data_IF_012432368434
#
_entry.id   IF_012432368434
#
_cell.length_a   1.000
_cell.length_b   1.000
_cell.length_c   1.000
_cell.angle_alpha   90.00
_cell.angle_beta   90.00
_cell.angle_gamma   90.00
#
_symmetry.space_group_name_H-M   'P 1'
#
loop_
_entity.id
_entity.type
_entity.pdbx_description
1 polymer ?
#
# COMPACT_ATOMS: atom_id res chain seq x y z
N UNK A 1 34.99 -15.45 4.67
CA UNK A 1 33.94 -14.80 5.89
C UNK A 1 32.65 -14.56 4.36
N UNK A 2 31.23 -15.79 4.84
CA UNK A 2 30.09 -15.31 4.19
C UNK A 2 29.54 -14.15 4.65
N UNK A 3 29.51 -13.08 4.59
CA UNK A 3 28.66 -12.34 5.24
C UNK A 3 27.17 -12.70 4.95
N UNK A 4 26.29 -13.43 6.26
CA UNK A 4 24.68 -13.78 5.81
C UNK A 4 24.20 -12.46 5.88
N UNK A 5 23.57 -11.77 4.88
CA UNK A 5 22.86 -11.29 5.12
C UNK A 5 21.01 -11.09 5.39
N UNK A 6 20.35 -10.78 5.95
CA UNK A 6 18.76 -11.57 6.32
C UNK A 6 18.55 -11.12 4.63
N UNK A 7 17.79 -12.01 3.67
CA UNK A 7 16.93 -11.67 2.82
C UNK A 7 15.59 -12.06 2.98
N UNK A 8 14.76 -11.42 2.36
CA UNK A 8 13.37 -11.58 2.72
C UNK A 8 12.02 -11.25 1.09
N UNK A 9 11.58 -12.06 0.95
CA UNK A 9 10.63 -12.01 -0.21
C UNK A 9 9.48 -12.25 -0.21
N UNK A 10 9.01 -11.37 -0.86
CA UNK A 10 7.91 -11.16 -0.67
C UNK A 10 7.13 -11.29 -2.36
N UNK A 11 6.01 -12.06 -2.51
CA UNK A 11 5.57 -12.35 -4.32
C UNK A 11 4.14 -11.42 -4.10
N UNK A 12 4.06 -10.96 -5.61
CA UNK A 12 3.07 -10.59 -5.81
C UNK A 12 1.84 -11.82 -7.03
N UNK A 13 0.83 -12.41 -6.24
CA UNK A 13 0.52 -13.40 -7.22
C UNK A 13 -0.33 -12.90 -8.89
N UNK A 14 -0.57 -11.41 -8.51
CA UNK A 14 -1.00 -11.35 -9.54
C UNK A 14 -0.02 -10.83 -10.74
N UNK A 15 1.08 -11.08 -10.85
CA UNK A 15 1.73 -10.70 -11.76
C UNK A 15 2.67 -12.12 -11.82
N UNK A 16 2.57 -12.78 -13.02
CA UNK A 16 3.09 -14.36 -13.28
C UNK A 16 4.42 -14.46 -14.22
N UNK A 17 4.86 -12.66 -14.67
CA UNK A 17 5.79 -13.00 -15.08
C UNK A 17 7.06 -12.36 -14.12
N UNK A 18 8.34 -12.79 -14.30
CA UNK A 18 9.11 -12.32 -13.62
C UNK A 18 9.98 -11.44 -13.97
N UNK A 19 9.70 -10.49 -12.84
CA UNK A 19 10.17 -9.07 -12.77
C UNK A 19 10.49 -8.70 -11.31
N UNK A 20 11.66 -9.45 -10.89
CA UNK A 20 12.29 -8.94 -9.51
C UNK A 20 12.43 -7.47 -9.35
N UNK A 21 11.97 -7.10 -7.62
CA UNK A 21 12.62 -5.78 -7.87
C UNK A 21 13.28 -5.86 -6.07
N UNK A 22 14.57 -5.11 -6.31
CA UNK A 22 15.50 -5.87 -4.83
C UNK A 22 15.58 -4.29 -4.32
N UNK A 23 15.24 -4.43 -2.80
CA UNK A 23 15.78 -2.84 -2.14
C UNK A 23 16.63 -3.33 -0.95
N UNK A 24 17.20 -2.60 -1.38
CA UNK A 24 18.75 -2.61 -0.45
C UNK A 24 18.12 -1.66 0.80
N UNK A 25 18.15 -2.84 2.08
CA UNK A 25 17.90 -1.97 3.46
C UNK A 25 19.22 -1.22 3.98
N UNK A 26 19.09 0.00 4.61
CA UNK A 26 19.91 0.68 5.01
C UNK A 26 20.22 0.59 6.36
N UNK A 27 19.02 0.48 7.70
CA UNK A 27 19.02 -0.23 8.72
C UNK A 27 19.54 -1.81 9.03
N UNK A 28 19.65 -1.82 10.38
CA UNK A 28 19.73 -3.10 10.99
C UNK A 28 18.31 -3.99 11.00
N UNK A 29 17.84 -4.36 9.94
CA UNK A 29 16.35 -4.90 9.94
C UNK A 29 16.05 -5.92 10.22
N UNK A 30 15.15 -6.77 11.10
CA UNK A 30 14.56 -8.20 11.71
C UNK A 30 14.16 -8.70 10.36
N UNK A 31 13.45 -9.99 10.24
CA UNK A 31 12.80 -10.66 9.68
C UNK A 31 11.48 -10.44 9.63
N UNK A 32 11.17 -9.87 10.18
CA UNK A 32 9.89 -9.38 10.47
C UNK A 32 9.36 -7.96 10.31
N UNK A 33 9.90 -6.90 10.53
CA UNK A 33 10.31 -5.68 9.62
C UNK A 33 10.75 -5.39 8.11
N UNK A 34 11.67 -6.69 7.21
CA UNK A 34 11.63 -6.48 5.99
C UNK A 34 10.64 -7.36 5.72
N UNK A 35 9.54 -7.93 6.37
CA UNK A 35 8.37 -8.68 5.77
C UNK A 35 7.46 -7.29 5.36
N UNK A 36 7.47 -6.45 6.65
CA UNK A 36 6.07 -5.49 6.68
C UNK A 36 7.04 -4.39 5.69
N UNK A 37 8.20 -4.07 5.28
CA UNK A 37 8.33 -3.08 4.14
C UNK A 37 8.06 -3.48 3.09
N UNK A 38 8.89 -4.61 2.64
CA UNK A 38 8.16 -5.78 1.45
C UNK A 38 6.75 -5.96 1.07
N UNK A 39 5.89 -5.91 1.95
CA UNK A 39 4.08 -6.20 2.01
C UNK A 39 3.63 -4.79 1.88
N UNK A 40 4.22 -3.75 1.94
CA UNK A 40 3.75 -2.67 2.39
C UNK A 40 4.10 -2.01 0.65
N UNK A 41 5.38 -2.37 0.47
CA UNK A 41 6.14 -2.22 -1.19
C UNK A 41 5.01 -2.51 -2.34
N UNK A 42 4.86 -3.97 -2.20
CA UNK A 42 3.98 -4.53 -2.84
C UNK A 42 1.99 -3.81 -2.50
N UNK A 43 2.24 -3.58 -1.93
CA UNK A 43 0.47 -3.18 -1.60
C UNK A 43 0.50 -1.50 -2.43
N UNK A 44 1.11 -1.03 -1.99
CA UNK A 44 1.52 0.36 -2.89
C UNK A 44 1.29 0.52 -4.21
N UNK A 45 2.90 -0.62 -4.93
CA UNK A 45 3.03 -1.01 -6.31
C UNK A 45 1.38 -1.20 -6.74
N UNK A 46 0.96 -2.34 -6.13
CA UNK A 46 -0.44 -2.69 -6.61
C UNK A 46 -1.80 -1.10 -6.85
N UNK A 47 -1.52 -0.63 -5.60
CA UNK A 47 -2.50 0.37 -6.14
C UNK A 47 -2.33 1.62 -7.05
N UNK A 48 -0.55 1.78 -6.87
CA UNK A 48 -0.22 3.07 -7.81
C UNK A 48 -0.49 2.68 -9.19
N UNK A 49 -0.19 0.85 -9.64
CA UNK A 49 -0.47 0.66 -10.95
C UNK A 49 -2.06 0.64 -11.20
N UNK A 50 -2.73 0.86 -10.51
CA UNK A 50 -4.83 0.96 -10.64
C UNK A 50 -4.70 2.77 -10.51
N UNK A 51 -4.14 3.74 -10.77
CA UNK A 51 -4.72 5.00 -11.01
C UNK A 51 -5.42 5.34 -12.25
N UNK A 52 -6.50 6.04 -11.76
CA UNK A 52 -6.98 6.38 -13.12
C UNK A 52 -7.29 8.17 -12.80
N UNK A 53 -7.59 8.90 -14.16
CA UNK A 53 -8.30 10.38 -14.01
C UNK A 53 -9.30 10.08 -14.59
N UNK A 54 -10.12 10.79 -14.02
CA UNK A 54 -11.02 11.44 -14.31
C UNK A 54 -11.79 12.69 -14.46
N UNK A 55 -12.49 13.00 -15.42
CA UNK A 55 -12.73 14.89 -15.59
C UNK A 55 -14.22 14.88 -15.86
N UNK A 56 -14.76 15.85 -15.05
CA UNK A 56 -15.99 15.63 -14.84
C UNK A 56 -16.34 17.15 -14.79
N UNK A 57 -17.54 17.87 -15.58
CA UNK A 57 -18.18 18.92 -16.10
C UNK A 57 -18.43 19.56 -14.44
N UNK A 58 -18.20 20.90 -14.35
CA UNK A 58 -18.67 21.50 -12.72
C UNK A 58 -17.50 21.47 -11.61
N UNK A 59 -17.58 22.30 -10.68
CA UNK A 59 -17.04 21.98 -9.66
C UNK A 59 -17.48 21.45 -8.55
N UNK A 60 -18.57 21.48 -8.51
CA UNK A 60 -19.60 20.77 -7.35
C UNK A 60 -20.26 19.96 -7.96
N UNK A 61 -20.24 18.82 -6.70
CA UNK A 61 -21.17 17.49 -6.81
C UNK A 61 -22.54 17.81 -7.18
N UNK A 62 -23.44 16.76 -7.23
CA UNK A 62 -24.94 17.15 -7.36
C UNK A 62 -25.42 17.57 -6.16
N UNK A 63 -24.89 16.89 -5.27
CA UNK A 63 -25.14 18.18 -3.65
C UNK A 63 -24.84 19.41 -3.36
N UNK A 64 -24.36 20.16 -4.18
CA UNK A 64 -23.64 21.13 -3.99
C UNK A 64 -22.08 21.55 -3.14
N UNK A 65 -21.68 20.34 -2.64
CA UNK A 65 -20.44 20.21 -2.28
C UNK A 65 -19.15 20.14 -3.13
N UNK A 66 -17.93 20.73 -2.72
CA UNK A 66 -17.06 20.88 -3.55
C UNK A 66 -16.36 19.41 -4.00
N UNK A 67 -15.69 19.36 -4.64
CA UNK A 67 -15.35 17.67 -5.25
C UNK A 67 -13.47 18.54 -3.94
N UNK A 68 -13.54 17.29 -3.40
CA UNK A 68 -12.41 17.00 -2.65
C UNK A 68 -11.39 16.11 -2.38
N UNK A 69 -9.85 16.55 -2.32
CA UNK A 69 -9.28 14.67 -1.79
C UNK A 69 -9.02 14.59 -1.07
N UNK A 70 -9.10 12.75 -0.53
CA UNK A 70 -9.82 12.16 0.55
C UNK A 70 -10.80 12.08 1.02
N UNK A 71 -11.74 11.71 -0.48
CA UNK A 71 -13.39 11.61 -0.26
C UNK A 71 -13.16 9.72 -1.28
N UNK A 72 -13.98 9.25 -1.09
CA UNK A 72 -14.22 7.48 -1.42
C UNK A 72 -15.44 8.03 -2.45
N UNK A 73 -15.07 7.33 -3.66
CA UNK A 73 -16.53 7.85 -4.70
C UNK A 73 -16.30 6.34 -5.80
N UNK A 74 -17.23 6.19 -5.72
CA UNK A 74 -18.02 5.23 -7.19
C UNK A 74 -17.38 5.46 -8.40
N UNK A 75 -16.39 4.88 -9.20
CA UNK A 75 -15.91 4.64 -10.53
C UNK A 75 -16.79 3.86 -11.28
N UNK A 76 -18.09 4.06 -12.25
CA UNK A 76 -18.51 3.18 -13.10
C UNK A 76 -18.26 3.90 -14.48
N UNK A 77 -17.16 2.88 -15.44
CA UNK A 77 -16.93 3.25 -16.04
C UNK A 77 -16.82 1.65 -16.78
N UNK A 78 -17.84 1.43 -17.68
CA UNK A 78 -17.88 0.11 -18.33
C UNK A 78 -16.98 -0.07 -19.43
N UNK A 79 -16.86 1.13 -20.35
CA UNK A 79 -16.46 0.77 -21.70
C UNK A 79 -15.13 0.67 -21.21
N UNK A 80 -14.06 0.92 -19.88
CA UNK A 80 -12.91 0.67 -19.77
C UNK A 80 -12.74 -0.61 -18.69
N UNK A 81 -13.67 -1.20 -18.81
CA UNK A 81 -14.08 -2.35 -17.83
C UNK A 81 -13.85 -2.24 -16.60
N UNK A 82 -14.55 -1.05 -15.95
CA UNK A 82 -13.90 -0.61 -14.70
C UNK A 82 -15.79 -0.73 -14.18
N UNK A 83 -16.08 -1.32 -13.24
CA UNK A 83 -17.66 -1.78 -13.31
C UNK A 83 -18.13 -1.38 -11.33
N UNK A 84 -18.22 0.09 -11.38
CA UNK A 84 -18.67 0.21 -10.18
C UNK A 84 -17.84 0.09 -8.85
N UNK A 85 -16.41 0.52 -9.43
CA UNK A 85 -15.33 0.49 -8.09
C UNK A 85 -15.19 1.60 -7.30
N UNK A 86 -14.77 1.37 -6.34
CA UNK A 86 -14.68 2.28 -5.13
C UNK A 86 -13.19 3.03 -5.50
N UNK A 87 -12.71 4.05 -5.36
CA UNK A 87 -11.70 4.75 -5.27
C UNK A 87 -11.82 5.89 -4.50
N UNK A 88 -10.63 6.10 -3.95
CA UNK A 88 -10.20 7.12 -3.15
C UNK A 88 -9.70 8.31 -3.84
N UNK A 89 -10.35 9.53 -3.87
CA UNK A 89 -9.57 11.02 -4.61
C UNK A 89 -8.10 11.33 -4.09
N UNK A 90 -7.51 11.58 -4.68
CA UNK A 90 -5.78 11.92 -4.43
C UNK A 90 -5.34 13.25 -4.38
N UNK A 91 -6.48 13.77 -5.43
CA UNK A 91 -5.96 14.68 -5.92
C UNK A 91 -6.90 15.54 -7.23
N UNK A 92 -7.44 17.09 -7.16
CA UNK A 92 -8.56 17.37 -7.51
C UNK A 92 -7.78 18.68 -8.05
N UNK A 93 -7.66 19.26 -9.48
CA UNK A 93 -7.34 19.80 -10.31
C UNK A 93 -8.58 20.72 -11.06
N UNK A 94 -8.86 22.44 -10.60
CA UNK A 94 -9.76 23.07 -10.74
C UNK A 94 -9.36 24.04 -12.06
N UNK A 95 -10.13 23.36 -12.81
CA UNK A 95 -9.79 24.80 -14.48
C UNK A 95 -11.30 24.87 -14.57
N UNK A 96 -11.14 26.41 -15.14
CA UNK A 96 -11.58 27.43 -15.89
C UNK A 96 -11.66 27.73 -17.33
N UNK A 97 -12.17 27.42 -18.53
CA UNK A 97 -12.12 27.45 -19.72
C UNK A 97 -13.15 28.03 -20.97
N UNK A 98 -12.83 28.20 -21.93
CA UNK A 98 -13.90 28.57 -22.59
C UNK A 98 -15.22 27.00 -22.77
N UNK A 99 -14.64 26.01 -22.21
CA UNK A 99 -15.80 24.98 -22.35
C UNK A 99 -16.68 24.91 -20.91
N UNK A 100 -15.99 25.73 -20.17
CA UNK A 100 -16.55 25.92 -18.35
C UNK A 100 -15.92 25.36 -17.86
N UNK A 101 -16.78 25.14 -16.40
CA UNK A 101 -15.61 24.58 -15.24
C UNK A 101 -15.88 23.29 -15.23
N UNK A 102 -14.48 22.75 -15.30
CA UNK A 102 -14.04 21.27 -15.49
C UNK A 102 -12.94 21.06 -14.36
N UNK A 103 -13.57 19.99 -13.22
CA UNK A 103 -12.67 19.37 -12.18
C UNK A 103 -11.99 18.08 -12.92
N UNK A 104 -10.64 17.84 -13.15
CA UNK A 104 -9.67 17.08 -12.73
C UNK A 104 -9.43 15.97 -11.68
N UNK A 105 -9.78 14.53 -11.42
CA UNK A 105 -9.89 13.93 -10.18
C UNK A 105 -8.96 12.77 -10.50
N UNK A 106 -8.05 13.03 -9.72
CA UNK A 106 -6.84 11.62 -9.85
C UNK A 106 -7.37 10.47 -8.77
N UNK A 107 -7.22 9.16 -8.95
CA UNK A 107 -8.02 8.04 -8.25
C UNK A 107 -7.56 6.87 -8.48
N UNK A 108 -7.31 6.73 -7.07
CA UNK A 108 -6.61 5.56 -6.85
C UNK A 108 -7.41 3.97 -5.91
N UNK A 109 -7.09 3.36 -5.60
CA UNK A 109 -7.22 2.61 -4.28
C UNK A 109 -6.82 2.72 -3.31
N UNK A 110 -8.03 2.79 -1.92
CA UNK A 110 -7.48 3.16 -0.92
C UNK A 110 -6.55 2.28 0.01
N UNK A 111 -6.17 1.40 -0.37
CA UNK A 111 -5.27 0.60 -0.03
C UNK A 111 -3.75 1.20 0.22
N UNK A 112 -3.85 2.02 -1.19
CA UNK A 112 -2.47 2.45 -1.25
C UNK A 112 -1.49 3.59 -0.27
N UNK A 113 -2.62 3.68 -0.10
CA UNK A 113 -2.50 4.79 1.47
C UNK A 113 -2.42 4.41 2.93
N UNK A 114 -2.83 3.38 3.34
CA UNK A 114 -2.92 2.69 4.56
C UNK A 114 -0.89 2.24 4.37
N UNK A 115 -0.79 2.85 5.67
CA UNK A 115 0.36 2.78 6.63
C UNK A 115 0.51 1.64 7.19
N UNK A 116 2.19 0.98 6.69
CA UNK A 116 2.14 -0.07 7.69
C UNK A 116 2.03 0.33 8.91
N UNK A 117 1.54 0.12 10.73
CA UNK A 117 1.58 0.44 11.92
C UNK A 117 2.96 0.81 12.16
N UNK A 118 3.58 1.76 12.36
CA UNK A 118 4.74 2.04 12.83
C UNK A 118 4.94 1.74 14.14
N UNK A 119 6.29 0.60 14.76
CA UNK A 119 5.83 0.44 15.72
C UNK A 119 7.17 1.24 16.49
N UNK A 120 6.18 2.65 16.53
CA UNK A 120 6.83 3.96 17.64
C UNK A 120 6.50 3.03 18.98
N UNK A 121 8.09 3.74 19.53
CA UNK A 121 7.97 3.14 20.98
C UNK A 121 7.31 3.50 22.17
N UNK A 122 6.01 4.37 21.87
CA UNK A 122 4.89 3.94 22.68
C UNK A 122 4.30 3.40 22.79
N UNK A 123 3.63 2.42 21.73
CA UNK A 123 2.78 1.19 22.33
C UNK A 123 3.47 0.18 23.23
N UNK A 124 4.74 0.35 23.40
CA UNK A 124 5.66 -0.49 24.77
C UNK A 124 4.98 -0.06 26.18
N UNK A 125 4.64 1.03 26.69
CA UNK A 125 3.97 1.86 27.90
C UNK A 125 2.64 1.69 27.89
N UNK A 126 1.69 0.95 27.65
CA UNK A 126 0.58 0.78 28.35
C UNK A 126 0.27 -0.64 28.15
N UNK A 127 0.77 -1.37 29.14
CA UNK A 127 0.41 -3.13 28.90
C UNK A 127 0.92 -3.61 30.50
N UNK A 128 0.83 -2.23 31.44
CA UNK A 128 1.24 -2.64 32.93
C UNK A 128 -0.67 -3.21 33.58
N UNK A 129 -0.99 -4.43 33.51
CA UNK A 129 -2.24 -4.98 34.01
C UNK A 129 -3.07 -6.02 33.25
N UNK A 130 -2.62 -7.58 32.77
CA UNK A 130 -2.95 -8.40 33.46
C UNK A 130 -2.49 -9.38 33.06
N UNK A 131 -2.05 -10.33 34.45
CA UNK A 131 -1.27 -11.75 34.36
C UNK A 131 -2.81 -12.88 33.94
N UNK A 132 -2.73 -13.49 32.82
CA UNK A 132 -3.31 -14.42 32.23
C UNK A 132 -1.80 -15.50 31.42
N UNK A 133 -2.08 -17.01 32.53
CA UNK A 133 -0.91 -17.76 32.09
C UNK A 133 -1.26 -18.25 30.30
N UNK A 134 -0.64 -18.19 29.73
CA UNK A 134 -0.54 -18.76 28.75
C UNK A 134 0.28 -19.60 28.45
N UNK A 135 -0.44 -20.76 27.86
CA UNK A 135 0.33 -22.16 27.62
C UNK A 135 1.63 -22.09 26.18
N UNK A 136 2.80 -22.77 26.77
CA UNK A 136 3.79 -22.66 25.46
C UNK A 136 3.02 -22.61 24.10
N UNK A 137 3.21 -21.49 23.66
CA UNK A 137 2.93 -21.01 22.03
C UNK A 137 4.01 -22.05 21.41
N UNK A 138 3.66 -22.85 20.58
CA UNK A 138 5.01 -23.94 19.41
C UNK A 138 5.05 -22.16 18.56
N UNK A 139 6.82 -21.65 18.15
CA UNK A 139 7.58 -21.15 17.41
C UNK A 139 6.20 -21.48 16.08
N UNK A 140 6.03 -20.25 16.08
CA UNK A 140 5.30 -19.73 14.56
C UNK A 140 6.68 -20.16 13.32
N UNK A 141 6.04 -20.64 11.92
CA UNK A 141 6.66 -20.70 10.90
C UNK A 141 7.05 -19.51 10.03
N UNK A 142 7.15 -18.25 10.65
CA UNK A 142 7.30 -17.05 10.25
C UNK A 142 8.80 -16.55 10.98
N UNK A 143 9.67 -17.90 11.33
CA UNK A 143 11.33 -17.27 11.56
C UNK A 143 11.94 -18.22 10.81
N UNK A 144 11.59 -18.87 10.01
CA UNK A 144 12.18 -20.09 8.48
C UNK A 144 12.18 -18.95 7.59
N UNK A 145 13.15 -18.11 7.38
CA UNK A 145 13.71 -17.77 6.51
C UNK A 145 14.67 -18.09 5.71
N UNK A 146 14.88 -19.12 4.40
CA UNK A 146 15.50 -19.62 3.88
C UNK A 146 17.21 -18.84 3.85
N UNK A 147 18.23 -18.78 4.47
CA UNK A 147 19.50 -18.34 4.07
C UNK A 147 20.13 -17.97 2.65
N UNK A 148 20.34 -16.76 2.08
CA UNK A 148 20.65 -16.55 0.91
C UNK A 148 22.15 -17.21 1.02
N UNK A 149 22.63 -18.42 -0.24
CA UNK A 149 24.27 -18.80 -0.55
C UNK A 149 24.22 -18.97 -1.48
N UNK A 150 23.87 -18.08 -2.75
CA UNK A 150 24.51 -17.86 -3.79
C UNK A 150 25.37 -16.88 -4.37
N UNK A 151 26.74 -16.66 -4.02
CA UNK A 151 27.78 -16.14 -4.20
C UNK A 151 28.98 -17.16 -5.27
N UNK A 152 28.41 -17.48 -6.30
CA UNK A 152 29.14 -18.26 -6.93
C UNK A 152 30.73 -17.38 -6.99
N UNK A 153 31.97 -17.73 -6.81
CA UNK A 153 33.33 -16.82 -7.06
C UNK A 153 33.22 -16.44 -8.48
#
# INVERSE_FOLDING_TARGET
MSASGLKVEVNDEAINRYRPMIIIADDNMTGSSGYQRADWERKRRQAEGQKATARVQGWFKPDGTLWLPNELVVLDAPALGIHKAERLIIDCTYTLDENGTITEMTLMHRDAFDEPADDTLDDVKDGKGKKGKSKKAKKSSKDNVTEFSDFVE
#
